data_IF_794812110535
#
_entry.id   IF_794812110535
#
_cell.length_a   1.000
_cell.length_b   1.000
_cell.length_c   1.000
_cell.angle_alpha   90.00
_cell.angle_beta   90.00
_cell.angle_gamma   90.00
#
_symmetry.space_group_name_H-M   'P 1'
#
loop_
_entity.id
_entity.type
_entity.pdbx_description
1 polymer ?
#
# COMPACT_ATOMS: atom_id res chain seq x y z
N UNK A 1 -4.65 -14.91 9.26
CA UNK A 1 -3.75 -15.04 7.90
C UNK A 1 -2.76 -16.10 8.10
N UNK A 2 -3.10 -17.27 7.25
CA UNK A 2 -2.38 -17.98 6.86
C UNK A 2 -1.64 -17.63 5.90
N UNK A 3 -0.37 -18.86 5.86
CA UNK A 3 0.33 -18.55 5.31
C UNK A 3 0.68 -18.29 4.24
N UNK A 4 -0.90 -19.11 3.13
CA UNK A 4 -0.78 -18.61 2.05
C UNK A 4 -1.40 -17.64 1.40
N UNK A 5 -2.02 -16.81 2.27
CA UNK A 5 -2.67 -15.72 2.13
C UNK A 5 -1.84 -14.12 2.33
N UNK A 6 -0.99 -14.86 2.78
CA UNK A 6 0.46 -13.76 2.88
C UNK A 6 1.41 -13.86 1.76
N UNK A 7 1.43 -15.26 1.21
CA UNK A 7 2.30 -15.37 -0.31
C UNK A 7 1.97 -14.37 -0.84
N UNK A 8 0.68 -14.65 -1.53
CA UNK A 8 -0.47 -14.08 -2.31
C UNK A 8 -0.15 -12.66 -2.31
N UNK A 9 -0.55 -11.80 -1.21
CA UNK A 9 -0.54 -10.70 -1.26
C UNK A 9 1.11 -9.86 -1.65
N UNK A 10 2.25 -11.23 -0.97
CA UNK A 10 3.31 -10.72 -1.82
C UNK A 10 3.66 -10.48 -3.02
N UNK A 11 3.61 -11.50 -3.70
CA UNK A 11 3.28 -11.59 -5.01
C UNK A 11 3.16 -10.68 -5.88
N UNK A 12 1.61 -10.38 -5.36
CA UNK A 12 0.74 -9.02 -5.87
C UNK A 12 1.27 -7.78 -5.52
N UNK A 13 1.68 -7.91 -4.40
CA UNK A 13 2.81 -6.17 -4.04
C UNK A 13 4.57 -6.11 -4.82
N UNK A 14 4.80 -7.48 -5.54
CA UNK A 14 5.93 -7.46 -5.95
C UNK A 14 5.70 -7.23 -7.20
N UNK A 15 4.59 -7.45 -8.10
CA UNK A 15 4.20 -7.04 -9.22
C UNK A 15 3.90 -5.71 -9.91
N UNK A 16 3.22 -5.06 -8.53
CA UNK A 16 2.89 -3.65 -8.55
C UNK A 16 4.67 -3.02 -8.39
N UNK A 17 4.57 -3.02 -7.98
CA UNK A 17 6.45 -2.87 -7.45
C UNK A 17 7.39 -2.79 -8.48
N UNK A 18 7.36 -4.11 -9.56
CA UNK A 18 8.17 -3.91 -11.06
C UNK A 18 7.25 -2.77 -11.77
N UNK A 19 6.04 -3.13 -11.52
CA UNK A 19 4.87 -2.23 -12.92
C UNK A 19 4.51 -0.96 -12.32
N UNK A 20 5.17 -0.31 -11.40
CA UNK A 20 4.94 1.24 -10.51
C UNK A 20 6.47 1.81 -11.37
N UNK A 21 6.72 2.63 -12.05
CA UNK A 21 7.69 3.57 -12.70
C UNK A 21 8.12 4.30 -11.09
N UNK A 22 7.35 4.90 -10.30
CA UNK A 22 7.23 5.42 -8.86
C UNK A 22 7.10 4.73 -7.72
N UNK A 23 7.79 4.49 -6.50
CA UNK A 23 7.42 4.04 -5.04
C UNK A 23 6.83 5.28 -4.34
N UNK A 24 6.00 5.22 -3.82
CA UNK A 24 6.62 6.54 -2.57
C UNK A 24 5.73 5.71 -0.92
N UNK A 25 6.52 5.81 -0.37
CA UNK A 25 6.25 5.03 0.89
C UNK A 25 6.20 5.87 2.16
N UNK A 26 5.15 6.47 2.59
CA UNK A 26 4.93 7.06 3.59
C UNK A 26 5.07 6.51 5.10
N UNK A 27 5.37 6.79 6.30
CA UNK A 27 4.77 6.20 7.67
C UNK A 27 3.13 6.85 7.90
N UNK A 28 2.25 6.57 7.60
CA UNK A 28 0.61 6.34 8.05
C UNK A 28 0.83 6.53 9.35
N UNK A 29 1.72 7.56 10.27
CA UNK A 29 1.51 7.54 11.67
C UNK A 29 0.80 9.03 12.28
N UNK A 30 -0.55 9.08 12.88
CA UNK A 30 -1.25 10.26 13.38
C UNK A 30 -2.29 11.29 12.71
N UNK A 31 -2.23 9.81 11.38
CA UNK A 31 -3.65 10.43 10.58
C UNK A 31 -4.89 9.71 11.55
N UNK A 32 -6.11 10.59 11.13
CA UNK A 32 -7.69 9.84 11.69
C UNK A 32 -7.91 9.47 10.61
N UNK A 33 -8.73 8.64 11.06
CA UNK A 33 -9.59 7.64 9.69
C UNK A 33 -10.27 8.37 8.86
N UNK A 34 -11.21 9.70 9.11
CA UNK A 34 -11.16 10.72 7.61
C UNK A 34 -9.78 11.08 7.11
N UNK A 35 -8.58 11.78 7.52
CA UNK A 35 -8.17 12.20 6.83
C UNK A 35 -7.08 11.05 5.90
N UNK A 36 -6.99 9.98 6.41
CA UNK A 36 -6.29 8.84 5.47
C UNK A 36 -7.58 8.45 4.41
N UNK A 37 -8.80 8.71 4.80
CA UNK A 37 -10.06 8.40 3.71
C UNK A 37 -9.91 9.20 2.55
N UNK A 38 -9.59 10.21 2.99
CA UNK A 38 -9.71 11.74 1.87
C UNK A 38 -8.29 11.69 1.28
N UNK A 39 -7.08 11.38 1.68
CA UNK A 39 -5.85 11.30 1.24
C UNK A 39 -5.96 9.95 -0.15
N UNK A 40 -6.77 9.00 0.49
CA UNK A 40 -7.20 7.48 -0.67
C UNK A 40 -7.86 8.30 -1.31
N UNK A 41 -8.82 9.03 -1.57
CA UNK A 41 -9.61 9.71 -2.44
C UNK A 41 -9.00 10.64 -3.44
N UNK A 42 -7.91 11.28 -2.86
CA UNK A 42 -7.33 12.32 -3.51
C UNK A 42 -6.40 11.32 -4.78
N UNK A 43 -5.31 10.12 -4.05
CA UNK A 43 -4.35 9.46 -4.55
C UNK A 43 -4.97 8.73 -6.08
N UNK A 44 -6.32 8.37 -5.04
CA UNK A 44 -7.36 7.97 -6.56
C UNK A 44 -7.70 8.64 -7.90
N UNK A 45 -7.66 10.12 -7.71
CA UNK A 45 -8.14 10.87 -8.44
C UNK A 45 -6.78 11.08 -9.37
N UNK A 46 -5.53 11.08 -8.74
CA UNK A 46 -4.27 11.18 -9.57
C UNK A 46 -4.14 9.80 -10.51
N UNK A 47 -5.28 8.78 -10.44
CA UNK A 47 -4.67 7.15 -11.07
C UNK A 47 -3.63 6.84 -10.75
N UNK A 48 -3.12 6.90 -9.03
CA UNK A 48 -2.43 5.80 -8.20
C UNK A 48 -3.11 5.13 -7.22
N UNK A 49 -2.74 4.48 -6.51
CA UNK A 49 -3.10 3.31 -5.71
C UNK A 49 -2.46 3.61 -4.36
N UNK A 50 -3.29 3.86 -3.10
CA UNK A 50 -2.89 3.80 -1.87
C UNK A 50 -3.01 2.54 -0.98
N UNK A 51 -2.23 1.79 -0.67
CA UNK A 51 -2.65 0.88 -0.24
C UNK A 51 -1.57 0.71 1.93
N UNK A 52 -1.93 0.34 2.43
CA UNK A 52 -1.57 0.00 3.43
C UNK A 52 -1.31 -0.95 3.89
N UNK A 53 0.02 -1.76 4.03
CA UNK A 53 0.67 -2.90 4.71
C UNK A 53 1.28 -3.21 5.86
N UNK A 54 1.30 -3.94 6.34
CA UNK A 54 1.71 -4.18 7.88
C UNK A 54 3.50 -3.80 7.29
N UNK A 55 4.25 -3.21 8.21
CA UNK A 55 5.38 -2.74 8.17
C UNK A 55 6.19 -4.31 8.17
N UNK A 56 5.98 -5.22 8.46
CA UNK A 56 6.99 -6.53 8.05
C UNK A 56 6.93 -6.81 6.89
N UNK A 57 5.59 -6.30 5.90
CA UNK A 57 5.41 -7.22 4.29
C UNK A 57 6.51 -5.85 3.60
N UNK A 58 7.21 -4.80 3.82
CA UNK A 58 7.34 -4.13 3.41
C UNK A 58 9.03 -4.26 2.99
N UNK A 59 9.21 -5.49 4.18
CA UNK A 59 10.76 -5.66 4.26
C UNK A 59 11.14 -6.77 3.72
N UNK A 60 10.67 -6.66 2.47
CA UNK A 60 11.27 -8.17 1.32
C UNK A 60 12.28 -7.42 0.52
#
# INVERSE_FOLDING_TARGET
MDRKEKSELVAALHEKFVEAGLVVVTHNQGLTVAEVTDLRRKVRSAGAGFKVTKNRLTRL
#
